data_IF_614719723010
#
_entry.id   IF_614719723010
#
_cell.length_a   1.000
_cell.length_b   1.000
_cell.length_c   1.000
_cell.angle_alpha   90.00
_cell.angle_beta   90.00
_cell.angle_gamma   90.00
#
_symmetry.space_group_name_H-M   'P 1'
#
loop_
_entity.id
_entity.type
_entity.pdbx_description
1 polymer ?
#
# COMPACT_ATOMS: atom_id res chain seq x y z
N UNK A 1 -3.70 11.02 21.51
CA UNK A 1 -4.51 10.04 20.54
C UNK A 1 -3.65 9.33 19.63
N UNK A 2 -3.99 8.28 19.15
CA UNK A 2 -3.54 7.41 18.58
C UNK A 2 -4.29 7.28 17.24
N UNK A 3 -3.54 6.95 15.67
CA UNK A 3 -4.72 6.44 14.91
C UNK A 3 -3.42 4.88 14.57
N UNK A 4 -4.34 3.79 13.76
CA UNK A 4 -3.98 2.43 13.72
C UNK A 4 -4.30 2.43 12.41
N UNK A 5 -3.10 2.09 11.23
CA UNK A 5 -3.39 2.21 9.86
C UNK A 5 -3.44 0.33 9.63
N UNK A 6 -4.50 0.34 8.80
CA UNK A 6 -3.97 -1.09 8.37
C UNK A 6 -4.32 -1.48 6.92
N UNK A 7 -3.76 -2.27 6.27
CA UNK A 7 -3.60 -2.66 4.89
C UNK A 7 -4.84 -3.74 5.07
N UNK A 8 -6.08 -3.68 3.96
CA UNK A 8 -7.11 -4.70 3.71
C UNK A 8 -6.48 -5.77 4.24
N UNK A 9 -7.81 -6.99 4.68
CA UNK A 9 -7.36 -8.10 4.37
C UNK A 9 -7.23 -8.65 2.65
N UNK A 10 -6.40 -9.77 2.95
CA UNK A 10 -6.33 -10.91 1.58
C UNK A 10 -7.58 -10.90 0.67
N UNK A 11 -7.36 -10.40 -0.81
CA UNK A 11 -8.16 -10.65 -1.55
C UNK A 11 -7.46 -11.95 -3.16
N UNK A 12 -8.71 -12.31 -4.10
CA UNK A 12 -7.57 -13.08 -4.77
C UNK A 12 -6.59 -12.63 -5.75
N UNK A 13 -6.83 -11.38 -5.61
CA UNK A 13 -5.71 -10.61 -6.65
C UNK A 13 -4.33 -10.15 -5.89
N UNK A 14 -4.10 -9.97 -4.47
CA UNK A 14 -3.08 -9.74 -3.55
C UNK A 14 -2.70 -11.36 -3.42
N UNK A 15 -3.24 -12.31 -3.25
CA UNK A 15 -2.39 -13.74 -3.13
C UNK A 15 -1.73 -14.25 -4.67
N UNK A 16 -2.56 -13.48 -5.75
CA UNK A 16 -1.29 -13.80 -7.19
C UNK A 16 -0.95 -12.61 -7.57
N UNK A 17 -0.74 -11.75 -6.61
CA UNK A 17 0.53 -10.43 -6.74
C UNK A 17 -0.52 -9.81 -8.02
N UNK A 18 -1.45 -9.36 -8.24
CA UNK A 18 -2.16 -8.30 -9.43
C UNK A 18 -2.50 -7.18 -8.64
N UNK A 19 -2.77 -5.91 -9.26
CA UNK A 19 -2.71 -5.24 -9.18
C UNK A 19 -4.41 -4.63 -9.39
N UNK A 20 -4.48 -3.68 -8.61
CA UNK A 20 -6.22 -2.76 -8.80
C UNK A 20 -6.48 -1.63 -8.22
N UNK A 21 -6.13 -0.86 -9.09
CA UNK A 21 -6.79 0.73 -8.62
C UNK A 21 -7.82 1.08 -8.89
N UNK A 22 -8.96 0.89 -9.35
CA UNK A 22 -10.14 0.82 -9.87
C UNK A 22 -11.15 -0.31 -8.72
N UNK A 23 -11.56 1.17 -7.49
CA UNK A 23 -12.44 0.66 -6.73
C UNK A 23 -14.05 0.30 -7.28
N UNK A 24 -14.19 0.54 -8.74
CA UNK A 24 -15.63 -0.63 -9.47
C UNK A 24 -15.56 -2.02 -9.56
N UNK A 25 -14.40 -2.41 -9.65
CA UNK A 25 -13.88 -4.08 -9.55
C UNK A 25 -14.30 -4.86 -8.52
N UNK A 26 -15.57 -5.58 -8.46
CA UNK A 26 -15.83 -6.27 -7.20
C UNK A 26 -14.90 -7.10 -6.75
N UNK A 27 -13.83 -7.13 -5.67
CA UNK A 27 -13.00 -8.14 -5.27
C UNK A 27 -12.60 -8.16 -3.80
N UNK A 28 -13.86 -8.82 -3.27
CA UNK A 28 -14.06 -9.28 -1.96
C UNK A 28 -12.91 -9.99 -1.14
N UNK A 29 -13.13 -9.52 -0.20
CA UNK A 29 -11.66 -10.81 0.44
C UNK A 29 -11.73 -12.12 0.56
N UNK A 30 -11.01 -12.69 0.68
CA UNK A 30 -10.89 -14.13 0.63
C UNK A 30 -11.62 -14.42 2.00
N UNK A 31 -11.66 -16.30 1.95
CA UNK A 31 -11.83 -16.83 3.20
C UNK A 31 -10.56 -16.92 4.17
N UNK A 32 -9.25 -17.03 3.82
CA UNK A 32 -8.49 -16.71 4.24
C UNK A 32 -8.50 -15.47 4.88
N UNK A 33 -8.31 -14.34 4.21
CA UNK A 33 -8.79 -12.83 4.50
C UNK A 33 -10.06 -12.91 5.64
N UNK A 34 -10.87 -13.35 5.75
CA UNK A 34 -11.62 -13.31 6.54
C UNK A 34 -11.45 -14.01 8.04
N UNK A 35 -10.76 -15.07 7.87
CA UNK A 35 -10.54 -15.82 9.01
C UNK A 35 -9.12 -15.42 9.72
N UNK A 36 -8.57 -14.24 8.92
CA UNK A 36 -7.02 -13.54 9.46
C UNK A 36 -8.21 -12.42 10.49
N UNK A 37 -8.71 -11.58 9.88
CA UNK A 37 -9.62 -10.46 10.21
C UNK A 37 -10.10 -10.85 12.12
N UNK A 38 -10.80 -12.11 11.59
CA UNK A 38 -11.49 -12.76 13.30
C UNK A 38 -10.23 -12.81 14.75
N UNK A 39 -8.69 -13.17 13.70
CA UNK A 39 -8.10 -13.39 14.68
C UNK A 39 -7.22 -12.30 14.91
N UNK A 40 -6.88 -11.60 13.97
CA UNK A 40 -6.74 -10.06 14.62
C UNK A 40 -7.09 -9.61 15.61
N UNK A 41 -8.70 -9.62 15.34
CA UNK A 41 -9.65 -8.20 16.06
C UNK A 41 -9.84 -9.37 17.56
N UNK A 42 -9.53 -10.54 17.32
CA UNK A 42 -9.22 -11.51 18.91
C UNK A 42 -7.99 -11.22 19.53
N UNK A 43 -7.24 -10.79 18.63
CA UNK A 43 -6.15 -10.95 19.74
C UNK A 43 -5.95 -9.33 20.15
N UNK A 44 -7.03 -8.50 20.19
CA UNK A 44 -7.27 -7.23 20.71
C UNK A 44 -6.15 -6.37 20.22
N UNK A 45 -5.02 -6.61 18.99
CA UNK A 45 -4.35 -5.58 18.59
C UNK A 45 -4.99 -4.38 18.26
N UNK A 46 -6.48 -4.32 17.41
CA UNK A 46 -6.82 -3.22 16.70
C UNK A 46 -7.52 -2.55 18.03
N UNK A 47 -7.42 -2.83 19.47
CA UNK A 47 -7.95 -2.03 20.59
C UNK A 47 -9.40 -1.35 20.07
N UNK A 48 -9.76 -0.67 20.54
CA UNK A 48 -11.59 0.02 20.56
C UNK A 48 -11.80 1.48 19.89
N UNK A 49 -11.32 1.28 18.57
CA UNK A 49 -11.52 2.40 17.92
C UNK A 49 -12.85 3.64 17.98
N UNK A 50 -12.42 4.32 17.90
CA UNK A 50 -13.76 5.18 18.06
C UNK A 50 -14.19 5.54 16.75
N UNK A 51 -13.35 5.69 15.81
CA UNK A 51 -14.05 6.19 14.04
C UNK A 51 -12.77 5.37 13.23
N UNK A 52 -13.89 4.57 12.68
CA UNK A 52 -13.59 3.65 11.47
C UNK A 52 -13.55 4.70 9.68
N UNK A 53 -11.87 4.68 9.30
CA UNK A 53 -12.02 5.30 7.95
C UNK A 53 -11.26 3.90 7.17
N UNK A 54 -12.08 4.50 5.94
CA UNK A 54 -11.86 3.46 4.78
C UNK A 54 -11.83 4.41 3.33
N UNK A 55 -11.42 3.45 2.91
CA UNK A 55 -11.50 4.02 1.23
C UNK A 55 -12.35 3.69 0.24
N UNK A 56 -12.73 4.26 -0.98
CA UNK A 56 -13.98 4.01 -1.79
C UNK A 56 -14.17 2.23 -1.47
N UNK A 57 -13.00 1.32 -1.86
CA UNK A 57 -12.76 0.26 -2.04
C UNK A 57 -13.69 -0.86 -0.94
N UNK A 58 -14.69 -1.45 -1.31
CA UNK A 58 -15.47 -2.93 -1.03
C UNK A 58 -14.45 -3.79 -0.17
N UNK A 59 -12.89 -3.68 -0.39
CA UNK A 59 -12.17 -4.84 0.34
C UNK A 59 -11.94 -3.99 1.72
N UNK A 60 -11.98 -2.63 1.79
CA UNK A 60 -11.32 -2.48 2.84
C UNK A 60 -12.45 -1.95 4.19
N UNK A 61 -14.02 -1.90 3.22
CA UNK A 61 -14.54 -1.61 4.39
C UNK A 61 -15.58 -3.01 4.84
N UNK A 62 -15.14 -4.20 3.85
CA UNK A 62 -15.17 -5.52 4.27
C UNK A 62 -13.91 -5.89 5.85
N UNK A 63 -13.03 -5.47 5.65
CA UNK A 63 -11.95 -5.78 6.60
C UNK A 63 -12.85 -4.88 7.47
N UNK A 64 -12.75 -3.20 7.78
CA UNK A 64 -13.00 -2.72 8.83
C UNK A 64 -14.20 -3.11 9.55
N UNK A 65 -15.30 -4.18 9.06
CA UNK A 65 -16.56 -4.51 9.49
C UNK A 65 -16.15 -5.48 10.53
N UNK A 66 -15.32 -6.64 9.70
CA UNK A 66 -14.77 -7.56 10.41
C UNK A 66 -13.89 -7.52 11.53
N UNK A 67 -13.03 -6.58 11.34
CA UNK A 67 -12.27 -5.82 12.72
C UNK A 67 -13.48 -5.15 13.84
N UNK A 68 -14.12 -4.34 13.27
CA UNK A 68 -14.95 -3.86 14.65
C UNK A 68 -16.04 -4.81 14.87
N UNK A 69 -16.18 -5.78 14.35
CA UNK A 69 -16.67 -6.91 14.66
C UNK A 69 -18.29 -6.42 15.11
N UNK A 70 -19.12 -7.08 16.07
CA UNK A 70 -20.54 -7.86 16.06
C UNK A 70 -21.06 -5.74 16.35
N UNK A 71 -21.00 -5.04 16.31
CA UNK A 71 -21.25 -3.71 16.07
C UNK A 71 -20.57 -3.30 14.73
N UNK A 72 -21.35 -2.71 14.28
CA UNK A 72 -21.21 -2.83 12.54
C UNK A 72 -21.20 -1.19 13.11
N UNK A 73 -19.54 -0.80 12.56
CA UNK A 73 -19.20 0.60 12.80
C UNK A 73 -19.69 1.58 11.95
N UNK A 74 -20.22 2.91 11.95
CA UNK A 74 -20.62 4.13 11.40
C UNK A 74 -18.75 3.97 10.50
N UNK A 75 -18.70 3.98 9.07
CA UNK A 75 -17.88 3.63 8.08
C UNK A 75 -17.36 5.27 7.45
N UNK A 76 -16.30 6.19 8.18
CA UNK A 76 -15.90 7.12 7.18
C UNK A 76 -15.68 7.04 5.89
N UNK A 77 -16.13 6.80 4.89
CA UNK A 77 -15.62 6.63 3.64
C UNK A 77 -14.47 7.89 2.79
N UNK A 78 -13.12 7.78 2.31
CA UNK A 78 -12.37 8.74 2.00
C UNK A 78 -11.81 8.57 0.61
N UNK A 79 -12.42 9.04 -0.57
CA UNK A 79 -11.83 8.29 -1.58
C UNK A 79 -10.49 8.55 -1.73
N UNK A 80 -9.68 9.53 -0.90
CA UNK A 80 -7.81 9.80 -1.31
C UNK A 80 -7.17 8.80 -0.82
N UNK A 81 -7.71 8.11 0.08
CA UNK A 81 -7.17 6.99 0.48
C UNK A 81 -7.53 5.70 -0.46
N UNK A 82 -7.73 6.08 -0.88
CA UNK A 82 -7.79 4.87 -2.62
C UNK A 82 -7.07 4.77 -2.67
N UNK A 83 -6.27 3.31 -3.61
CA UNK A 83 -5.33 2.55 -3.92
C UNK A 83 -4.62 3.60 -5.16
N UNK A 84 -3.53 3.55 -5.76
CA UNK A 84 -2.65 4.15 -7.27
C UNK A 84 -3.92 3.73 -8.32
N UNK A 85 -4.18 4.66 -9.03
CA UNK A 85 -4.88 4.44 -10.10
C UNK A 85 -3.75 3.77 -11.26
N UNK A 86 -3.45 2.21 -11.74
CA UNK A 86 -2.92 1.18 -12.50
C UNK A 86 -2.72 1.80 -13.79
N UNK A 87 -4.18 2.12 -14.69
CA UNK A 87 -4.24 2.22 -15.47
C UNK A 87 -4.87 1.25 -16.32
N UNK A 88 -3.40 1.22 -17.90
CA UNK A 88 -3.61 -0.13 -18.52
C UNK A 88 -2.76 -1.02 -18.09
N UNK A 89 -2.51 -0.95 -16.63
CA UNK A 89 -1.90 -2.61 -16.06
C UNK A 89 -2.77 -3.06 -14.82
N UNK A 90 -4.31 -2.47 -14.72
CA UNK A 90 -5.06 -3.07 -14.17
C UNK A 90 -5.40 -4.65 -14.14
N UNK A 91 -5.65 -5.07 -13.36
CA UNK A 91 -5.52 -6.66 -13.44
C UNK A 91 -4.38 -7.72 -13.69
N UNK A 92 -3.68 -6.60 -14.07
CA UNK A 92 -2.18 -7.06 -14.39
C UNK A 92 -1.31 -7.86 -13.43
N UNK A 93 -0.18 -8.03 -13.42
CA UNK A 93 0.60 -8.58 -12.29
C UNK A 93 1.21 -7.06 -11.87
N UNK A 94 1.39 -7.34 -11.08
CA UNK A 94 2.87 -5.93 -10.20
C UNK A 94 4.08 -5.32 -10.53
N UNK A 95 4.72 -6.34 -11.28
CA UNK A 95 5.62 -6.69 -12.18
C UNK A 95 5.97 -5.78 -13.35
N UNK A 96 4.97 -6.28 -14.31
CA UNK A 96 4.44 -5.43 -15.07
C UNK A 96 4.76 -3.66 -15.14
N UNK A 97 3.63 -2.90 -14.01
CA UNK A 97 3.72 -2.07 -13.63
C UNK A 97 4.86 -1.17 -13.26
N UNK A 98 5.92 -2.39 -12.12
CA UNK A 98 7.02 -1.83 -11.83
C UNK A 98 8.26 -1.69 -12.82
N UNK A 99 7.90 -2.58 -13.22
CA UNK A 99 9.19 -2.61 -14.54
C UNK A 99 8.51 -1.32 -15.47
N UNK A 100 7.55 -0.86 -16.24
CA UNK A 100 7.39 0.27 -16.50
C UNK A 100 7.11 1.51 -15.67
N UNK A 101 7.12 1.54 -14.33
CA UNK A 101 7.46 2.52 -13.48
C UNK A 101 8.98 2.83 -13.02
N UNK A 102 9.97 1.59 -13.46
CA UNK A 102 10.94 1.94 -13.24
C UNK A 102 12.29 2.11 -14.25
N UNK A 103 10.83 2.61 -15.69
CA UNK A 103 11.65 3.10 -17.37
C UNK A 103 11.07 4.25 -16.94
N UNK A 104 10.19 4.81 -16.71
CA UNK A 104 9.25 6.57 -16.72
C UNK A 104 9.39 7.03 -15.39
N UNK A 105 9.67 6.55 -14.13
CA UNK A 105 9.87 7.13 -13.27
C UNK A 105 8.20 7.51 -12.22
N UNK A 106 8.49 8.06 -11.06
CA UNK A 106 7.35 7.68 -10.37
C UNK A 106 6.26 9.77 -10.80
N UNK A 107 7.19 10.39 -11.53
CA UNK A 107 6.32 11.74 -12.31
C UNK A 107 5.39 11.42 -13.11
N UNK A 108 5.45 10.59 -13.76
CA UNK A 108 4.92 9.94 -15.22
C UNK A 108 3.18 9.22 -14.25
N UNK A 109 2.38 8.97 -15.44
CA UNK A 109 1.24 8.80 -15.02
C UNK A 109 0.97 7.34 -16.24
N UNK A 110 0.81 5.90 -15.30
CA UNK A 110 0.61 4.97 -16.03
C UNK A 110 -0.56 5.36 -17.51
N UNK A 111 -0.32 4.95 -18.86
CA UNK A 111 -1.28 4.78 -20.26
C UNK A 111 -2.46 4.69 -19.34
N UNK A 112 -3.61 5.55 -19.80
CA UNK A 112 -4.77 5.52 -19.37
C UNK A 112 -5.15 6.10 -17.69
N UNK A 113 -4.17 6.02 -16.71
CA UNK A 113 -3.86 6.57 -15.56
C UNK A 113 -4.19 7.92 -15.25
N UNK A 114 -5.67 8.52 -14.17
CA UNK A 114 -5.70 9.83 -14.11
C UNK A 114 -4.46 10.64 -12.87
N UNK A 115 -3.36 9.81 -12.52
CA UNK A 115 -2.00 10.09 -11.69
C UNK A 115 -1.12 9.64 -11.91
N UNK A 116 -0.07 9.99 -11.28
CA UNK A 116 1.12 9.40 -10.82
C UNK A 116 1.08 8.93 -9.86
N UNK A 117 2.38 7.76 -9.44
CA UNK A 117 2.56 7.63 -8.64
C UNK A 117 3.06 8.43 -7.05
N UNK A 118 3.85 9.53 -7.38
CA UNK A 118 3.73 10.68 -6.64
C UNK A 118 2.42 11.92 -6.22
N UNK A 119 1.67 11.49 -7.41
CA UNK A 119 0.25 12.32 -7.27
C UNK A 119 -0.15 11.67 -6.33
N UNK A 120 -0.60 10.21 -6.56
CA UNK A 120 -1.18 9.12 -5.58
C UNK A 120 -0.73 8.95 -4.09
N UNK A 121 0.34 9.96 -3.83
CA UNK A 121 1.50 9.62 -2.22
C UNK A 121 0.62 10.97 -1.76
N UNK A 122 0.71 12.24 -2.62
CA UNK A 122 0.16 12.98 -1.58
C UNK A 122 -1.64 13.57 -1.70
N UNK A 123 -1.89 12.65 -2.54
CA UNK A 123 -3.16 12.23 -2.28
C UNK A 123 -3.46 11.37 -1.14
N UNK A 124 -2.87 10.33 -1.33
CA UNK A 124 -3.24 9.76 0.24
C UNK A 124 -2.70 10.12 1.52
N UNK A 125 -1.39 10.62 1.58
CA UNK A 125 -1.06 11.48 2.96
C UNK A 125 -2.09 12.58 3.19
N UNK A 126 -2.86 13.58 1.98
CA UNK A 126 -3.82 14.49 2.30
C UNK A 126 -5.14 13.68 2.97
N UNK A 127 -5.24 12.41 2.83
CA UNK A 127 -6.35 11.68 3.47
C UNK A 127 -6.08 11.13 4.42
N UNK A 128 -4.64 10.73 4.57
CA UNK A 128 -4.39 10.64 6.45
C UNK A 128 -4.40 12.09 7.57
N UNK A 129 -4.12 12.90 6.56
CA UNK A 129 -4.30 14.22 7.24
C UNK A 129 -5.48 14.71 7.62
N UNK A 130 -6.73 14.19 6.72
CA UNK A 130 -8.06 14.38 6.71
C UNK A 130 -8.81 13.60 7.71
N UNK A 131 -8.14 12.27 7.68
CA UNK A 131 -8.43 11.39 8.72
C UNK A 131 -8.48 11.70 10.22
N UNK A 132 -6.72 12.54 10.68
CA UNK A 132 -6.26 12.93 11.88
C UNK A 132 -7.40 14.35 12.48
N UNK A 133 -8.86 14.54 11.22
CA UNK A 133 -9.49 15.59 11.95
C UNK A 133 -10.82 14.85 12.49
N UNK A 134 -10.70 13.74 12.29
CA UNK A 134 -12.00 12.88 12.57
C UNK A 134 -11.32 12.53 14.55
N UNK A 135 -12.77 12.36 15.55
CA UNK A 135 -12.74 11.70 16.85
C UNK A 135 -11.25 10.87 16.45
N UNK A 136 -10.42 10.79 17.63
CA UNK A 136 -9.41 9.16 18.04
C UNK A 136 -9.99 8.50 19.20
N UNK A 137 -9.49 7.22 19.74
CA UNK A 137 -8.71 6.69 18.66
C UNK A 137 -9.04 6.04 17.31
N UNK A 138 -8.49 6.43 16.23
CA UNK A 138 -9.10 6.13 14.97
C UNK A 138 -8.38 4.62 14.45
N UNK A 139 -9.10 3.91 13.75
CA UNK A 139 -8.17 2.98 12.90
C UNK A 139 -8.47 3.57 11.42
N UNK A 140 -7.55 3.34 10.26
CA UNK A 140 -7.58 4.04 8.77
C UNK A 140 -6.94 2.80 8.53
N UNK A 141 -8.11 2.15 7.41
CA UNK A 141 -8.13 1.09 6.80
C UNK A 141 -7.86 1.19 5.39
N UNK A 142 -6.88 1.07 4.47
CA UNK A 142 -6.37 1.42 3.22
C UNK A 142 -5.77 -0.12 2.55
N UNK A 143 -4.69 0.48 1.89
CA UNK A 143 -3.83 -0.54 0.97
C UNK A 143 -2.27 -0.55 1.34
N UNK A 144 -2.11 -1.52 0.03
CA UNK A 144 -0.59 -1.62 0.25
C UNK A 144 0.15 -0.48 -0.23
N UNK A 145 0.28 0.41 -0.98
CA UNK A 145 1.18 1.20 -1.20
C UNK A 145 1.37 2.46 0.14
N UNK A 146 0.34 2.80 0.06
CA UNK A 146 0.11 4.18 1.54
C UNK A 146 0.98 3.44 2.55
N UNK A 147 0.38 1.94 2.83
CA UNK A 147 1.05 1.19 4.34
C UNK A 147 2.64 1.04 4.26
N UNK A 148 2.75 1.00 2.72
CA UNK A 148 4.06 0.61 2.56
C UNK A 148 5.46 2.44 2.54
N UNK A 149 4.54 2.90 2.25
CA UNK A 149 5.43 4.79 2.12
C UNK A 149 5.38 4.83 3.57
N UNK A 150 4.25 5.04 4.52
CA UNK A 150 4.31 4.98 6.29
C UNK A 150 5.26 3.84 6.28
N UNK A 151 5.32 3.25 6.59
CA UNK A 151 6.06 1.94 6.90
C UNK A 151 7.44 2.10 6.97
N UNK A 152 7.74 2.77 5.58
CA UNK A 152 9.57 2.85 5.23
C UNK A 152 9.57 4.12 5.96
N UNK A 153 8.96 5.31 5.89
CA UNK A 153 8.79 6.65 6.63
C UNK A 153 9.20 6.94 7.77
N UNK A 154 8.30 5.61 8.49
CA UNK A 154 8.75 5.23 10.26
C UNK A 154 9.89 4.61 10.42
N UNK A 155 10.31 3.82 9.71
CA UNK A 155 11.67 3.23 10.13
C UNK A 155 12.92 4.15 10.05
N UNK A 156 12.92 4.77 8.71
CA UNK A 156 14.01 5.35 7.97
C UNK A 156 14.37 6.40 8.39
N UNK A 157 15.52 7.23 8.49
CA UNK A 157 16.13 8.39 9.26
C UNK A 157 15.52 9.55 8.37
N UNK A 158 15.56 10.86 9.19
CA UNK A 158 15.01 12.12 8.26
C UNK A 158 15.95 12.46 7.04
N UNK A 159 15.17 12.87 5.80
CA UNK A 159 16.32 13.16 4.70
C UNK A 159 16.46 12.28 3.80
N UNK A 160 16.68 11.20 3.66
CA UNK A 160 16.35 9.91 2.71
C UNK A 160 15.43 10.01 1.46
N UNK A 161 16.01 10.40 0.37
CA UNK A 161 15.22 10.17 -0.40
C UNK A 161 14.38 9.12 -0.74
N UNK A 162 13.34 9.44 -1.00
CA UNK A 162 11.99 8.43 -1.50
C UNK A 162 12.60 7.65 -2.21
N UNK A 163 11.94 6.10 -1.72
CA UNK A 163 12.45 4.96 -2.99
C UNK A 163 11.46 5.13 -3.99
N UNK A 164 11.43 4.46 -5.41
CA UNK A 164 10.77 4.29 -6.36
C UNK A 164 9.87 3.11 -5.61
N UNK A 165 10.38 1.91 -5.28
CA UNK A 165 9.16 0.76 -4.76
C UNK A 165 10.06 0.80 -2.88
N UNK A 166 9.26 0.04 -1.85
CA UNK A 166 8.87 -0.18 -0.93
C UNK A 166 8.86 -1.64 -0.51
N UNK A 167 9.09 -1.38 0.82
CA UNK A 167 9.04 -3.40 1.44
C UNK A 167 7.40 -3.07 1.20
N UNK A 168 6.65 -4.81 0.68
CA UNK A 168 5.51 -4.74 0.76
C UNK A 168 5.39 -4.64 2.36
N UNK A 169 3.94 -3.52 2.58
CA UNK A 169 3.43 -3.60 4.23
C UNK A 169 2.08 -4.86 4.06
N UNK A 170 2.40 -5.69 4.98
CA UNK A 170 1.80 -6.98 4.88
C UNK A 170 0.49 -6.72 5.05
N UNK A 171 -0.67 -7.75 4.61
CA UNK A 171 -2.06 -7.36 4.97
C UNK A 171 -2.56 -7.60 6.24
N UNK A 172 -3.25 -7.34 7.06
CA UNK A 172 -3.64 -7.09 8.65
C UNK A 172 -2.60 -6.89 9.82
N UNK A 173 -0.96 -6.11 9.54
CA UNK A 173 -0.58 -5.55 10.32
C UNK A 173 -0.85 -4.04 10.41
N UNK A 174 -1.16 -3.88 11.73
CA UNK A 174 -1.71 -2.95 12.44
C UNK A 174 -0.60 -1.96 12.67
N UNK A 175 0.19 -0.91 12.05
CA UNK A 175 0.54 0.03 12.48
C UNK A 175 0.02 1.09 13.27
N UNK A 176 0.56 0.96 14.86
CA UNK A 176 0.13 1.70 15.90
C UNK A 176 0.89 3.20 16.10
N UNK A 177 0.50 4.20 15.64
CA UNK A 177 1.23 5.56 15.56
C UNK A 177 0.66 6.93 16.56
N UNK A 178 1.28 7.35 17.25
CA UNK A 178 1.02 8.67 17.67
C UNK A 178 0.42 9.65 16.72
N UNK A 179 -0.84 10.59 17.07
CA UNK A 179 -0.89 11.85 15.89
C UNK A 179 -0.64 12.77 15.59
N UNK A 180 0.16 12.84 16.48
CA UNK A 180 1.16 14.06 16.66
C UNK A 180 2.78 13.76 15.32
N UNK A 181 3.19 12.42 15.56
CA UNK A 181 4.10 11.98 15.24
C UNK A 181 3.75 11.57 13.69
N UNK A 182 2.16 11.07 13.20
CA UNK A 182 1.67 11.05 12.27
C UNK A 182 1.54 12.31 11.40
N UNK A 183 0.97 13.32 11.77
CA UNK A 183 0.87 14.53 11.47
C UNK A 183 2.31 15.21 10.93
N UNK A 184 3.40 14.98 11.68
CA UNK A 184 4.79 15.61 11.32
C UNK A 184 5.22 14.77 10.03
N UNK A 185 4.90 13.31 10.05
CA UNK A 185 5.44 12.46 9.41
C UNK A 185 4.43 12.78 7.65
N UNK A 186 3.30 13.03 7.88
CA UNK A 186 2.50 13.52 6.52
C UNK A 186 2.83 14.61 5.89
N UNK A 187 3.29 15.60 6.71
CA UNK A 187 3.97 17.25 6.17
C UNK A 187 4.97 16.98 5.80
N UNK A 188 6.12 16.61 6.53
CA UNK A 188 7.65 16.23 5.79
C UNK A 188 7.04 15.47 4.49
N UNK A 189 6.69 14.41 4.42
CA UNK A 189 6.60 13.60 3.32
C UNK A 189 5.64 14.82 2.05
N UNK A 190 4.93 15.13 2.25
CA UNK A 190 4.70 16.22 1.74
C UNK A 190 5.29 17.42 0.71
N UNK A 191 6.10 17.79 1.82
CA UNK A 191 6.65 18.91 1.81
C UNK A 191 8.16 18.04 0.54
N UNK A 192 8.64 17.21 1.08
CA UNK A 192 9.42 16.21 0.18
C UNK A 192 9.40 16.19 -1.43
N UNK A 193 8.17 15.86 -1.55
CA UNK A 193 7.37 15.51 -2.98
C UNK A 193 7.13 16.18 -3.09
N UNK A 194 6.79 17.78 -2.79
CA UNK A 194 6.58 18.67 -3.89
C UNK A 194 7.91 19.52 -4.02
N UNK A 195 8.93 19.41 -3.21
CA UNK A 195 10.05 20.29 -3.38
C UNK A 195 11.02 19.26 -4.56
N UNK A 196 11.27 17.86 -4.20
CA UNK A 196 11.90 17.33 -5.51
C UNK A 196 11.09 17.33 -7.24
N UNK A 197 9.95 18.01 -7.12
CA UNK A 197 9.54 18.30 -8.57
C UNK A 197 10.10 19.35 -9.20
N UNK A 198 10.31 20.27 -8.58
CA UNK A 198 11.02 21.24 -9.01
C UNK A 198 12.39 21.22 -9.61
N UNK A 199 13.06 20.20 -9.41
CA UNK A 199 14.35 20.15 -9.82
C UNK A 199 14.37 19.05 -10.92
N UNK A 200 13.62 18.73 -12.02
CA UNK A 200 13.42 18.24 -12.98
C UNK A 200 12.69 18.83 -14.02
N UNK A 201 13.19 19.94 -14.86
CA UNK A 201 12.89 20.02 -16.12
C UNK A 201 13.65 19.21 -16.92
N UNK A 202 12.70 18.63 -18.50
CA UNK A 202 13.84 18.11 -19.22
C UNK A 202 14.75 18.37 -20.07
N UNK A 203 15.31 19.19 -19.59
CA UNK A 203 16.97 19.49 -20.62
C UNK A 203 17.26 18.32 -21.12
N UNK A 204 17.50 18.26 -22.73
CA UNK A 204 17.92 16.89 -23.43
C UNK A 204 19.34 17.37 -23.12
N UNK A 205 19.45 15.91 -23.29
CA UNK A 205 21.11 15.19 -23.45
C UNK A 205 21.78 14.75 -21.95
N UNK A 206 22.19 13.32 -22.45
CA UNK A 206 23.53 12.78 -21.51
C UNK A 206 23.09 11.66 -20.40
N UNK A 207 22.06 10.79 -20.32
CA UNK A 207 22.60 9.51 -20.01
C UNK A 207 24.06 9.03 -19.75
N UNK A 208 25.35 8.97 -19.33
CA UNK A 208 26.29 7.80 -19.59
C UNK A 208 26.05 6.75 -19.77
N UNK A 209 26.12 6.18 -20.80
CA UNK A 209 26.89 4.92 -21.19
C UNK A 209 27.13 4.13 -20.23
N UNK A 210 26.68 3.59 -19.17
CA UNK A 210 27.30 2.25 -18.22
C UNK A 210 26.77 1.54 -17.80
N UNK A 211 27.26 0.90 -18.65
CA UNK A 211 27.61 -0.64 -17.73
C UNK A 211 26.56 -1.75 -17.54
N UNK A 212 26.03 -2.91 -18.34
CA UNK A 212 25.35 -3.82 -17.82
C UNK A 212 25.82 -4.74 -16.49
N UNK A 213 25.11 -4.81 -15.88
CA UNK A 213 25.29 -5.55 -14.56
C UNK A 213 24.22 -5.57 -13.35
N UNK A 214 22.75 -6.09 -13.34
CA UNK A 214 21.79 -5.95 -11.76
C UNK A 214 20.45 -5.42 -11.65
N UNK A 215 19.71 -6.24 -12.12
CA UNK A 215 18.73 -5.52 -11.36
C UNK A 215 18.56 -5.51 -9.77
N UNK A 216 18.13 -4.48 -8.91
CA UNK A 216 17.83 -4.45 -7.59
C UNK A 216 16.77 -6.05 -6.89
N UNK A 217 17.39 -6.48 -5.78
CA UNK A 217 16.68 -7.93 -5.58
C UNK A 217 15.18 -7.07 -4.56
N UNK A 218 14.16 -7.44 -5.28
CA UNK A 218 13.17 -7.26 -4.94
C UNK A 218 13.17 -8.55 -4.05
N UNK A 219 12.67 -8.34 -2.51
CA UNK A 219 13.43 -9.34 -1.28
C UNK A 219 12.32 -10.18 -1.74
N UNK A 220 12.66 -11.38 -1.91
CA UNK A 220 12.06 -12.63 -1.33
C UNK A 220 10.91 -13.20 -2.14
N UNK A 221 10.89 -13.73 -3.46
CA UNK A 221 10.73 -15.10 -3.93
C UNK A 221 11.06 -16.12 -3.73
N UNK A 222 10.99 -17.04 -3.08
CA UNK A 222 10.93 -18.29 -2.46
C UNK A 222 10.20 -19.25 -3.75
N UNK A 223 10.53 -19.86 -4.90
CA UNK A 223 9.71 -21.46 -5.71
C UNK A 223 10.00 -22.18 -4.91
N UNK A 224 8.76 -22.90 -4.86
CA UNK A 224 8.33 -23.97 -4.29
C UNK A 224 9.76 -24.93 -4.65
N UNK A 225 10.19 -25.36 -3.00
CA UNK A 225 11.21 -26.57 -2.92
C UNK A 225 10.02 -27.59 -3.86
N UNK A 226 10.38 -28.22 -4.96
CA UNK A 226 10.03 -29.78 -5.39
C UNK A 226 10.40 -30.42 -4.62
N UNK A 227 8.98 -31.74 -4.34
CA UNK A 227 10.26 -33.11 -3.54
C UNK A 227 10.64 -33.57 -4.31
N UNK A 228 11.37 -34.39 -3.90
CA UNK A 228 12.52 -35.58 -4.62
C UNK A 228 11.99 -36.34 -4.88
N UNK A 229 12.22 -36.99 -6.60
CA UNK A 229 11.38 -37.71 -7.14
C UNK A 229 11.84 -39.42 -6.13
N UNK A 230 10.82 -39.49 -6.05
CA UNK A 230 10.69 -41.00 -5.66
C UNK A 230 10.88 -41.67 -6.52
N UNK A 231 12.71 -42.90 -6.47
CA UNK A 231 12.54 -43.58 -7.78
C UNK A 231 12.06 -45.02 -6.80
N UNK A 232 10.78 -45.46 -7.76
CA UNK A 232 10.24 -46.94 -8.06
C UNK A 232 11.48 -47.76 -7.85
N UNK A 233 10.92 -48.85 -6.57
CA UNK A 233 12.21 -50.08 -6.69
C UNK A 233 11.73 -51.17 -7.91
N UNK A 234 13.15 -51.29 -8.35
CA UNK A 234 13.26 -52.71 -9.16
C UNK A 234 14.70 -52.68 -9.52
N UNK A 235 15.24 -53.87 -9.40
CA UNK A 235 16.52 -54.79 -10.33
C UNK A 235 17.56 -54.93 -9.12
#
# INVERSE_FOLDING_TARGET
MTTILIRHASTSYSTRYLVNGDPGVRLPISDEGVAACHRLRDSGAVGHPRTWITSSFARTQQTAVLLAGPTQPELHVDARLNEIDYGGFEGGPFLDYATWLGLHGPCTRPPGAAESQREAFVRMLTGVRNALRLPGPRAVVAHGLLLSLVGWALSEPPGEPLPLFFPEAPCLEPVVVADTRLQALTSRLIDSIDTSGSHTQPTECDWPESRQGGMPVLATFDPLRTPPEERPPHA
#
